data_IF_408487577171
#
_entry.id   IF_408487577171
#
_cell.length_a   1.000
_cell.length_b   1.000
_cell.length_c   1.000
_cell.angle_alpha   90.00
_cell.angle_beta   90.00
_cell.angle_gamma   90.00
#
_symmetry.space_group_name_H-M   'P 1'
#
loop_
_entity.id
_entity.type
_entity.pdbx_description
1 polymer ?
#
# COMPACT_ATOMS: atom_id res chain seq x y z
N UNK A 1 -2.63 -15.75 17.73
CA UNK A 1 -3.97 -15.44 18.33
C UNK A 1 -4.63 -15.22 16.97
N UNK A 2 -5.93 -15.45 16.81
CA UNK A 2 -6.57 -15.03 15.70
C UNK A 2 -7.14 -14.05 16.22
N UNK A 3 -6.89 -12.81 15.32
CA UNK A 3 -7.41 -11.57 15.64
C UNK A 3 -8.90 -11.90 15.08
N UNK A 4 -9.65 -11.82 15.56
CA UNK A 4 -11.61 -11.47 15.59
C UNK A 4 -11.86 -10.55 14.71
N UNK A 5 -12.36 -10.20 13.82
CA UNK A 5 -12.87 -9.46 13.43
C UNK A 5 -14.50 -9.03 13.44
N UNK A 6 -14.84 -7.48 14.00
CA UNK A 6 -15.97 -7.51 13.98
C UNK A 6 -16.94 -7.30 13.31
N UNK A 7 -18.41 -7.37 12.89
CA UNK A 7 -19.31 -7.28 12.03
C UNK A 7 -19.32 -6.67 11.07
N UNK A 8 -19.11 -5.04 11.52
CA UNK A 8 -18.91 -4.09 10.64
C UNK A 8 -17.86 -4.72 9.75
N UNK A 9 -16.52 -4.80 10.32
CA UNK A 9 -15.07 -4.80 9.44
C UNK A 9 -15.33 -5.95 8.66
N UNK A 10 -16.09 -7.29 9.26
CA UNK A 10 -16.20 -8.66 7.66
C UNK A 10 -17.17 -7.95 7.00
N UNK A 11 -17.95 -6.99 7.31
CA UNK A 11 -18.92 -6.76 6.21
C UNK A 11 -18.21 -5.99 5.13
N UNK A 12 -17.77 -4.73 5.37
CA UNK A 12 -16.50 -3.80 4.73
C UNK A 12 -15.48 -5.07 4.24
N UNK A 13 -15.15 -6.25 4.28
CA UNK A 13 -14.40 -6.96 3.62
C UNK A 13 -14.91 -7.72 2.78
N UNK A 14 -16.00 -8.49 3.08
CA UNK A 14 -16.90 -8.73 2.18
C UNK A 14 -17.42 -8.51 0.48
N UNK A 15 -17.83 -6.78 1.00
CA UNK A 15 -18.01 -5.82 0.21
C UNK A 15 -16.90 -5.52 -1.17
N UNK A 16 -15.33 -5.86 -0.16
CA UNK A 16 -14.17 -5.27 -0.88
C UNK A 16 -14.24 -6.35 -1.78
N UNK A 17 -13.97 -8.05 -1.14
CA UNK A 17 -14.03 -8.94 -2.31
C UNK A 17 -14.72 -9.00 -3.07
N UNK A 18 -16.36 -8.81 -3.08
CA UNK A 18 -16.95 -8.71 -3.75
C UNK A 18 -17.07 -7.86 -5.19
N UNK A 19 -16.63 -6.61 -4.69
CA UNK A 19 -16.51 -5.20 -5.52
C UNK A 19 -15.02 -5.98 -6.46
N UNK A 20 -13.83 -6.21 -6.29
CA UNK A 20 -12.68 -6.58 -6.46
C UNK A 20 -11.54 -5.74 -5.85
N UNK A 21 -11.95 -4.72 -5.12
CA UNK A 21 -11.38 -3.58 -4.31
C UNK A 21 -10.01 -3.74 -3.97
N UNK A 22 -8.84 -3.44 -4.73
CA UNK A 22 -7.93 -3.11 -3.99
C UNK A 22 -6.92 -2.10 -3.18
N UNK A 23 -7.91 -0.98 -3.69
CA UNK A 23 -8.00 0.54 -2.69
C UNK A 23 -9.21 0.87 -2.67
N UNK A 24 -9.47 1.27 -1.41
CA UNK A 24 -10.00 2.11 -1.16
C UNK A 24 -10.05 3.55 -0.33
N UNK A 25 -10.54 4.61 -1.23
CA UNK A 25 -10.31 5.99 -0.24
C UNK A 25 -11.72 6.15 0.24
N UNK A 26 -11.26 7.32 1.40
CA UNK A 26 -12.49 8.01 1.90
C UNK A 26 -13.37 8.50 1.40
N UNK A 27 -14.45 7.89 1.85
CA UNK A 27 -15.99 8.31 1.53
C UNK A 27 -16.65 6.97 0.36
N UNK A 28 -15.77 6.32 -0.31
CA UNK A 28 -16.17 5.55 -1.28
C UNK A 28 -17.46 4.45 -0.23
N UNK A 29 -16.78 3.77 0.85
CA UNK A 29 -17.88 3.01 1.66
C UNK A 29 -19.23 3.42 2.51
N UNK A 30 -19.22 4.59 2.43
CA UNK A 30 -20.28 5.27 3.10
C UNK A 30 -21.65 5.19 2.81
N UNK A 31 -21.91 5.41 1.71
CA UNK A 31 -23.36 4.56 1.36
C UNK A 31 -23.36 3.08 0.95
N UNK A 32 -22.54 2.53 0.41
CA UNK A 32 -22.81 0.87 0.61
C UNK A 32 -23.04 -0.02 2.28
N UNK A 33 -22.31 0.77 3.04
CA UNK A 33 -22.22 0.06 4.54
C UNK A 33 -23.10 0.84 4.90
N UNK A 34 -23.74 2.05 4.70
CA UNK A 34 -24.47 2.98 5.61
C UNK A 34 -23.63 3.55 7.10
N UNK A 35 -22.51 3.99 6.45
CA UNK A 35 -21.70 4.90 7.60
C UNK A 35 -22.21 6.29 7.56
N UNK A 36 -21.66 6.94 8.38
CA UNK A 36 -20.98 8.24 8.81
C UNK A 36 -19.99 8.62 8.77
N UNK A 37 -19.28 9.96 8.18
CA UNK A 37 -17.88 9.99 8.31
C UNK A 37 -17.10 9.54 9.40
N UNK A 38 -17.87 9.75 10.99
CA UNK A 38 -16.61 9.51 11.85
C UNK A 38 -16.58 7.84 11.95
N UNK A 39 -17.81 7.11 11.87
CA UNK A 39 -17.93 5.55 11.72
C UNK A 39 -16.95 4.74 10.68
N UNK A 40 -16.81 5.35 9.65
CA UNK A 40 -16.08 5.00 8.33
C UNK A 40 -14.45 5.39 8.67
N UNK A 41 -13.83 6.71 9.17
CA UNK A 41 -12.79 6.79 9.69
C UNK A 41 -12.64 5.84 11.20
N UNK A 42 -13.31 5.38 12.07
CA UNK A 42 -12.79 4.56 13.14
C UNK A 42 -12.40 3.19 12.41
N UNK A 43 -13.44 2.70 11.22
CA UNK A 43 -13.25 1.20 10.53
C UNK A 43 -12.34 1.19 10.04
N UNK A 44 -11.73 2.16 9.45
CA UNK A 44 -10.55 2.11 8.76
C UNK A 44 -9.19 2.06 9.56
N UNK A 45 -9.31 2.80 10.95
CA UNK A 45 -8.75 3.14 11.64
C UNK A 45 -8.33 1.68 12.47
N UNK A 46 -9.46 1.13 12.67
CA UNK A 46 -9.45 -0.72 13.72
C UNK A 46 -8.79 -1.26 12.68
N UNK A 47 -9.05 -1.66 11.21
CA UNK A 47 -8.38 -2.32 10.46
C UNK A 47 -6.99 -2.19 10.24
N UNK A 48 -7.04 -1.07 10.06
CA UNK A 48 -5.04 -0.71 9.46
C UNK A 48 -4.23 -1.48 11.01
N UNK A 49 -4.84 -0.69 11.90
CA UNK A 49 -3.71 -1.16 12.78
C UNK A 49 -4.44 -2.67 13.15
N UNK A 50 -5.17 -3.34 13.16
CA UNK A 50 -5.31 -4.46 12.83
C UNK A 50 -4.19 -5.36 11.88
N UNK A 51 -3.56 -4.51 11.23
CA UNK A 51 -2.66 -5.15 9.41
C UNK A 51 -4.13 -5.92 8.59
N UNK A 52 -4.82 -5.12 9.05
CA UNK A 52 -6.28 -6.12 7.81
C UNK A 52 -5.76 -5.36 6.65
N UNK A 53 -5.77 -4.24 6.41
CA UNK A 53 -5.68 -3.01 5.83
C UNK A 53 -4.39 -2.12 6.09
N UNK A 54 -3.97 -1.55 4.63
CA UNK A 54 -2.77 -0.69 4.59
C UNK A 54 -2.54 0.37 4.01
N UNK A 55 -2.59 1.57 5.10
CA UNK A 55 -2.98 2.70 5.06
C UNK A 55 -1.70 3.46 4.13
N UNK A 56 -1.91 4.41 3.07
CA UNK A 56 -1.11 4.35 2.18
C UNK A 56 -0.76 6.03 2.11
N UNK A 57 -1.64 6.84 2.91
CA UNK A 57 -1.68 8.17 3.16
C UNK A 57 -2.93 8.10 3.78
N UNK A 58 -3.69 9.46 4.67
CA UNK A 58 -4.88 9.82 5.08
C UNK A 58 -5.58 9.87 3.70
N UNK A 59 -6.62 8.90 3.96
CA UNK A 59 -7.97 8.86 3.26
C UNK A 59 -7.52 7.83 2.29
N UNK A 60 -6.44 7.34 2.32
CA UNK A 60 -6.30 6.34 1.21
C UNK A 60 -5.65 4.86 1.54
N UNK A 61 -6.21 3.44 1.56
CA UNK A 61 -5.75 1.88 1.78
C UNK A 61 -5.92 1.06 1.02
N UNK A 62 -5.05 0.18 0.92
CA UNK A 62 -5.15 -0.67 0.43
C UNK A 62 -5.82 -1.65 0.86
N UNK A 63 -6.03 -2.84 0.29
CA UNK A 63 -7.27 -3.58 0.81
C UNK A 63 -6.53 -5.38 0.05
N UNK A 64 -6.74 -6.01 0.67
CA UNK A 64 -5.64 -7.50 0.55
C UNK A 64 -6.92 -7.87 -0.69
N UNK A 65 -6.69 -8.76 -1.26
CA UNK A 65 -6.93 -9.86 -2.25
C UNK A 65 -7.70 -10.87 -1.23
N UNK A 66 -7.34 -11.71 -0.40
CA UNK A 66 -7.26 -12.31 0.46
C UNK A 66 -6.72 -12.46 1.54
N UNK A 67 -8.03 -12.18 2.85
CA UNK A 67 -6.93 -12.23 4.10
C UNK A 67 -6.06 -13.17 4.41
N UNK A 68 -4.47 -13.52 4.59
CA UNK A 68 -4.25 -14.85 5.13
C UNK A 68 -4.96 -15.68 6.34
N UNK A 69 -4.56 -16.54 6.32
CA UNK A 69 -4.36 -17.75 7.59
C UNK A 69 -4.01 -16.93 8.71
N UNK A 70 -4.70 -16.46 10.13
CA UNK A 70 -3.78 -15.57 11.28
C UNK A 70 -4.23 -14.37 10.86
N UNK A 71 -4.42 -13.85 9.92
CA UNK A 71 -5.41 -12.19 10.02
C UNK A 71 -4.54 -11.30 9.92
N UNK A 72 -3.21 -11.37 9.28
CA UNK A 72 -1.87 -10.05 9.04
C UNK A 72 -1.74 -10.33 8.23
N UNK A 73 -1.81 -8.69 7.27
CA UNK A 73 -1.34 -8.71 6.07
C UNK A 73 -0.64 -7.32 5.68
N UNK A 74 0.47 -7.52 4.78
CA UNK A 74 1.07 -6.37 4.43
C UNK A 74 0.78 -6.14 2.73
N UNK A 75 1.16 -5.30 2.69
CA UNK A 75 0.75 -5.25 0.93
C UNK A 75 2.60 -5.73 0.31
N UNK A 76 2.39 -5.76 -0.90
CA UNK A 76 3.87 -5.92 -1.91
C UNK A 76 4.76 -4.78 -1.79
N UNK A 77 5.87 -4.58 -2.06
CA UNK A 77 6.40 -3.68 -1.76
C UNK A 77 6.40 -2.89 -3.21
N UNK A 78 6.17 -3.67 -4.23
CA UNK A 78 5.82 -2.62 -5.59
C UNK A 78 4.21 -2.40 -5.67
N UNK A 79 3.57 -3.29 -4.89
CA UNK A 79 1.90 -2.63 -4.71
C UNK A 79 1.68 -1.20 -3.80
N UNK A 80 2.40 -1.20 -2.51
CA UNK A 80 2.37 -0.29 -2.39
C UNK A 80 2.97 0.87 -2.44
N UNK A 81 4.42 1.06 -3.38
CA UNK A 81 5.27 1.37 -4.05
C UNK A 81 4.33 2.76 -5.60
N UNK A 82 3.67 1.60 -5.87
CA UNK A 82 2.89 1.96 -7.16
C UNK A 82 1.94 2.93 -6.63
N UNK A 83 1.01 2.54 -5.51
CA UNK A 83 -0.05 3.48 -4.32
C UNK A 83 0.42 4.74 -4.18
N UNK A 84 1.54 5.00 -3.71
CA UNK A 84 2.13 6.30 -2.75
C UNK A 84 2.39 6.86 -3.99
N UNK A 85 2.84 6.62 -5.45
CA UNK A 85 3.23 7.61 -6.58
C UNK A 85 2.09 7.60 -7.93
N UNK A 86 1.62 6.63 -7.71
CA UNK A 86 0.70 6.73 -8.87
C UNK A 86 -0.80 7.65 -8.91
N UNK A 87 -0.81 7.42 -7.12
CA UNK A 87 -2.20 8.32 -6.67
C UNK A 87 -1.59 9.93 -6.84
N UNK A 88 -0.70 10.30 -6.97
CA UNK A 88 0.02 11.82 -7.37
C UNK A 88 0.62 11.56 -8.82
N UNK A 89 0.26 10.86 -9.56
CA UNK A 89 0.09 10.67 -10.92
C UNK A 89 2.49 10.93 -11.41
N UNK A 90 2.31 10.06 -10.43
CA UNK A 90 4.28 10.48 -10.46
C UNK A 90 4.96 9.01 -11.43
N UNK A 91 6.11 9.23 -11.28
CA UNK A 91 6.87 8.00 -11.51
C UNK A 91 8.37 7.70 -10.50
N UNK A 92 8.48 6.73 -10.92
CA UNK A 92 9.75 6.16 -9.25
C UNK A 92 10.68 5.29 -10.09
N UNK A 93 12.21 5.45 -9.84
CA UNK A 93 13.23 4.19 -9.98
C UNK A 93 13.26 3.60 -8.58
N UNK A 94 13.77 2.38 -8.19
CA UNK A 94 14.32 1.67 -7.25
C UNK A 94 15.83 1.93 -7.28
N UNK A 95 16.07 2.23 -6.11
CA UNK A 95 17.69 2.26 -5.94
C UNK A 95 18.58 1.91 -4.86
N UNK A 96 19.82 2.17 -4.74
CA UNK A 96 20.10 1.94 -3.79
C UNK A 96 20.33 0.47 -3.32
N UNK A 97 20.40 -0.29 -2.24
CA UNK A 97 20.47 -1.71 -1.76
C UNK A 97 19.28 -2.16 -2.31
N UNK A 98 18.25 -1.86 -2.61
CA UNK A 98 17.31 -2.79 -3.48
C UNK A 98 17.28 -3.08 -4.69
N UNK A 99 18.20 -2.49 -5.48
CA UNK A 99 18.96 -2.89 -6.96
C UNK A 99 19.77 -3.57 -6.39
N UNK A 100 20.79 -3.24 -5.94
CA UNK A 100 21.67 -4.55 -5.49
C UNK A 100 20.89 -6.00 -5.12
N UNK A 101 20.29 -5.94 -4.31
CA UNK A 101 19.54 -7.32 -4.04
C UNK A 101 19.17 -7.80 -4.72
N UNK A 102 18.15 -7.10 -6.14
CA UNK A 102 17.45 -7.60 -7.35
C UNK A 102 18.46 -8.40 -8.29
N UNK A 103 19.18 -7.75 -8.09
CA UNK A 103 20.43 -8.50 -9.26
C UNK A 103 21.43 -9.67 -8.62
N UNK A 104 21.01 -9.81 -7.07
CA UNK A 104 21.96 -11.21 -6.84
C UNK A 104 23.30 -10.67 -6.11
N UNK A 105 23.73 -9.45 -6.41
CA UNK A 105 24.44 -8.73 -5.51
C UNK A 105 25.03 -8.72 -4.40
N UNK A 106 24.16 -8.90 -3.45
CA UNK A 106 23.83 -8.44 -2.41
C UNK A 106 23.09 -9.51 -1.59
N UNK A 107 23.41 -10.29 -0.74
CA UNK A 107 23.01 -11.14 0.29
C UNK A 107 21.51 -10.64 1.47
N UNK A 108 22.21 -9.66 1.87
CA UNK A 108 20.98 -8.69 2.65
C UNK A 108 19.96 -8.25 1.93
N UNK A 109 19.14 -8.75 2.61
CA UNK A 109 17.80 -8.01 2.08
C UNK A 109 17.15 -6.64 3.41
N UNK A 110 17.71 -5.57 2.62
CA UNK A 110 17.09 -4.56 3.10
C UNK A 110 15.37 -3.99 3.60
N UNK A 111 15.86 -3.61 5.09
CA UNK A 111 14.54 -3.65 5.64
C UNK A 111 14.02 -1.99 5.41
N UNK A 112 14.12 -1.49 4.58
CA UNK A 112 13.82 -0.38 3.64
C UNK A 112 13.77 -0.32 2.18
N UNK A 113 12.88 0.23 1.38
CA UNK A 113 13.27 0.44 0.25
C UNK A 113 13.43 1.78 0.08
N UNK A 114 14.81 1.92 -0.92
CA UNK A 114 14.79 3.29 -1.50
C UNK A 114 14.49 3.36 -2.67
N UNK A 115 13.68 4.74 -3.27
CA UNK A 115 13.03 4.84 -4.80
C UNK A 115 13.47 6.20 -4.87
N UNK A 116 13.99 6.31 -6.19
CA UNK A 116 13.48 7.82 -6.86
C UNK A 116 11.94 8.18 -7.78
N UNK A 117 11.83 9.47 -7.39
CA UNK A 117 10.41 9.73 -7.92
C UNK A 117 10.44 11.25 -8.15
N UNK A 118 9.34 11.52 -8.78
CA UNK A 118 9.52 13.11 -9.05
C UNK A 118 8.12 13.45 -8.49
N UNK A 119 7.36 13.40 -7.28
CA UNK A 119 6.42 13.99 -6.65
C UNK A 119 6.95 14.01 -5.08
N UNK A 120 7.35 13.04 -4.40
CA UNK A 120 7.36 13.16 -3.04
C UNK A 120 8.66 12.76 -2.57
N UNK A 121 9.41 13.29 -1.40
CA UNK A 121 10.43 12.72 -0.45
C UNK A 121 10.21 12.59 0.79
N UNK A 122 11.15 11.91 1.40
CA UNK A 122 10.98 11.66 2.68
C UNK A 122 10.83 10.46 3.16
N UNK A 123 10.72 9.89 4.37
CA UNK A 123 10.18 8.41 4.67
C UNK A 123 8.90 8.14 4.81
N UNK A 124 8.41 6.97 4.32
CA UNK A 124 7.08 6.72 4.24
C UNK A 124 6.85 5.06 4.34
N UNK A 125 5.65 4.96 5.45
CA UNK A 125 5.51 3.66 5.59
C UNK A 125 3.96 2.85 4.96
N UNK A 126 4.27 1.91 4.62
CA UNK A 126 2.89 1.64 3.78
C UNK A 126 2.18 0.23 4.55
N UNK A 127 1.57 -0.42 5.37
CA UNK A 127 1.88 -2.06 5.94
C UNK A 127 3.05 -1.89 7.01
N UNK A 128 3.87 -2.96 6.61
CA UNK A 128 5.20 -3.37 6.72
C UNK A 128 6.00 -2.70 6.39
N UNK A 129 5.71 -2.20 5.09
CA UNK A 129 7.08 -1.68 4.71
C UNK A 129 7.19 -0.40 4.42
N UNK A 130 8.39 -0.34 4.36
CA UNK A 130 9.02 0.79 4.51
C UNK A 130 9.51 1.62 3.55
N UNK A 131 9.53 3.39 3.30
CA UNK A 131 10.04 3.80 2.26
C UNK A 131 11.15 4.93 2.54
N UNK A 132 12.12 5.25 2.04
CA UNK A 132 13.05 6.26 1.72
C UNK A 132 12.83 7.10 0.32
N UNK A 133 12.21 7.98 0.21
CA UNK A 133 11.82 8.47 -1.38
C UNK A 133 12.48 9.60 -1.32
N UNK A 134 13.19 9.72 -2.41
CA UNK A 134 14.03 10.59 -2.84
C UNK A 134 13.32 11.54 -4.21
N UNK A 135 12.85 12.79 -4.01
CA UNK A 135 12.37 13.32 -5.37
C UNK A 135 13.52 13.95 -5.83
N UNK A 136 13.16 13.71 -7.44
CA UNK A 136 14.28 14.26 -8.49
C UNK A 136 13.31 14.61 -9.56
N UNK A 137 13.77 15.28 -10.64
CA UNK A 137 13.32 15.68 -11.65
C UNK A 137 12.98 14.77 -12.65
N UNK A 138 12.08 14.97 -13.65
CA UNK A 138 11.34 13.70 -14.14
C UNK A 138 12.56 13.36 -15.25
N UNK A 139 13.43 14.20 -16.10
CA UNK A 139 14.73 13.62 -17.33
C UNK A 139 15.50 13.18 -16.40
N UNK A 140 15.62 13.20 -14.84
CA UNK A 140 16.65 11.44 -14.20
C UNK A 140 15.63 10.39 -14.02
N UNK A 141 14.59 10.54 -14.40
CA UNK A 141 13.53 9.69 -14.21
C UNK A 141 13.88 8.48 -15.72
N UNK A 142 13.95 9.37 -16.68
CA UNK A 142 14.41 8.95 -18.08
C UNK A 142 15.27 7.84 -18.22
N UNK A 143 14.82 6.73 -19.33
CA UNK A 143 15.60 5.61 -19.61
C UNK A 143 15.43 4.55 -18.30
N UNK A 144 14.55 4.64 -17.47
CA UNK A 144 14.23 3.32 -17.00
C UNK A 144 13.17 2.81 -17.38
N UNK A 145 13.59 1.09 -17.09
CA UNK A 145 12.45 0.20 -17.93
C UNK A 145 11.33 -0.34 -16.80
N UNK A 146 10.34 -0.11 -17.74
CA UNK A 146 9.11 0.01 -17.21
C UNK A 146 8.78 -1.78 -16.94
N UNK A 147 9.00 -2.42 -15.45
CA UNK A 147 8.63 -3.43 -15.08
C UNK A 147 7.53 -3.27 -14.50
N UNK A 148 6.68 -4.27 -15.66
CA UNK A 148 5.46 -4.64 -15.42
C UNK A 148 4.96 -5.77 -14.59
N UNK A 149 5.07 -5.68 -13.19
CA UNK A 149 4.96 -6.52 -12.74
C UNK A 149 3.68 -7.22 -12.37
N UNK A 150 2.69 -8.19 -12.63
CA UNK A 150 1.49 -8.63 -12.35
C UNK A 150 1.60 -8.84 -11.18
N UNK A 151 1.57 -7.52 -10.21
CA UNK A 151 0.83 -7.75 -8.84
C UNK A 151 -0.98 -8.25 -9.36
N UNK A 152 -1.47 -9.08 -9.55
CA UNK A 152 -2.91 -9.59 -9.54
C UNK A 152 -2.99 -8.64 -8.15
#
# INVERSE_FOLDING_TARGET
MKKRLGRLESQFLAYAQMRGMRMVRAGEIREALCLGKSQEMELFRRLSRGSVIARVRPGLYLVPDRLPLGGGWTPGEFEALNALIEDRNGRYQICGPNAFNRYGYDEQIPNRTYAYNNRISGDRKVGAVQFTLIKVADKRLGGTIEVKMSTG
#
